data_IF_163481687172
#
_entry.id   IF_163481687172
#
_cell.length_a   1.000
_cell.length_b   1.000
_cell.length_c   1.000
_cell.angle_alpha   90.00
_cell.angle_beta   90.00
_cell.angle_gamma   90.00
#
_symmetry.space_group_name_H-M   'P 1'
#
loop_
_entity.id
_entity.type
_entity.pdbx_description
1 polymer ?
#
# COMPACT_ATOMS: atom_id res chain seq x y z
N UNK A 1 17.13 -8.32 -22.18
CA UNK A 1 16.09 -8.27 -21.27
C UNK A 1 15.47 -6.78 -22.01
N UNK A 2 13.89 -7.06 -21.96
CA UNK A 2 12.78 -6.18 -22.80
C UNK A 2 12.28 -5.41 -21.10
N UNK A 3 13.40 -3.78 -21.16
CA UNK A 3 12.28 -3.14 -20.00
C UNK A 3 10.94 -2.80 -20.23
N UNK A 4 10.24 -2.48 -21.44
CA UNK A 4 9.10 -1.95 -21.43
C UNK A 4 8.24 -3.37 -21.39
N UNK A 5 8.28 -4.38 -21.77
CA UNK A 5 7.77 -5.27 -21.61
C UNK A 5 7.62 -5.92 -19.47
N UNK A 6 8.69 -5.64 -18.87
CA UNK A 6 8.25 -5.67 -17.58
C UNK A 6 7.66 -4.81 -16.93
N UNK A 7 8.16 -3.71 -17.34
CA UNK A 7 6.75 -2.25 -16.63
C UNK A 7 5.25 -2.50 -17.36
N UNK A 8 4.91 -3.44 -18.29
CA UNK A 8 3.85 -4.05 -18.62
C UNK A 8 3.01 -4.80 -17.82
N UNK A 9 3.77 -6.02 -17.45
CA UNK A 9 3.68 -6.89 -16.57
C UNK A 9 3.79 -6.18 -15.07
N UNK A 10 3.93 -5.36 -14.70
CA UNK A 10 3.83 -4.63 -13.31
C UNK A 10 2.87 -4.05 -13.06
N UNK A 11 2.27 -3.31 -14.34
CA UNK A 11 1.70 -2.86 -14.62
C UNK A 11 0.03 -3.52 -14.29
N UNK A 12 0.08 -4.25 -14.66
CA UNK A 12 -1.28 -5.60 -14.91
C UNK A 12 -1.17 -6.37 -13.41
N UNK A 13 -0.27 -6.52 -12.72
CA UNK A 13 0.22 -6.92 -11.16
C UNK A 13 -0.88 -6.44 -10.36
N UNK A 14 -0.19 -4.91 -10.26
CA UNK A 14 -0.46 -3.70 -10.01
C UNK A 14 -2.44 -3.48 -9.82
N UNK A 15 -2.80 -4.05 -10.83
CA UNK A 15 -4.29 -3.72 -10.98
C UNK A 15 -4.74 -5.35 -9.91
N UNK A 16 -4.10 -6.03 -10.60
CA UNK A 16 -4.99 -7.34 -9.54
C UNK A 16 -4.36 -7.36 -8.06
N UNK A 17 -3.37 -6.69 -7.99
CA UNK A 17 -3.10 -6.46 -6.35
C UNK A 17 -4.01 -5.23 -5.52
N UNK A 18 -4.30 -4.64 -6.21
CA UNK A 18 -5.44 -3.26 -5.99
C UNK A 18 -6.96 -3.69 -5.91
N UNK A 19 -7.57 -5.10 -6.63
CA UNK A 19 -8.92 -5.26 -6.56
C UNK A 19 -8.15 -6.46 -5.24
N UNK A 20 -7.25 -7.23 -5.53
CA UNK A 20 -7.38 -8.35 -4.19
C UNK A 20 -7.51 -7.67 -2.57
N UNK A 21 -6.49 -6.18 -3.03
CA UNK A 21 -6.77 -5.23 -1.07
C UNK A 21 -7.78 -4.77 -0.93
N UNK A 22 -8.63 -4.34 -1.93
CA UNK A 22 -10.10 -3.77 -2.02
C UNK A 22 -11.35 -5.01 -1.50
N UNK A 23 -11.21 -6.49 -1.90
CA UNK A 23 -11.41 -7.66 -1.84
C UNK A 23 -11.11 -7.84 -0.45
N UNK A 24 -9.96 -7.93 -0.17
CA UNK A 24 -9.40 -8.22 1.53
C UNK A 24 -9.84 -6.97 2.76
N UNK A 25 -10.10 -5.92 2.53
CA UNK A 25 -11.08 -4.47 2.90
C UNK A 25 -12.39 -5.28 3.12
N UNK A 26 -13.09 -5.38 2.42
CA UNK A 26 -14.34 -5.99 2.27
C UNK A 26 -14.38 -6.81 3.45
N UNK A 27 -13.49 -8.15 3.20
CA UNK A 27 -13.68 -9.45 3.88
C UNK A 27 -13.41 -8.80 5.30
N UNK A 28 -12.55 -8.01 5.39
CA UNK A 28 -12.05 -7.71 7.03
C UNK A 28 -13.07 -7.26 7.46
N UNK A 29 -13.62 -6.25 6.90
CA UNK A 29 -15.02 -5.66 7.83
C UNK A 29 -16.20 -6.37 7.71
N UNK A 30 -15.97 -6.93 6.71
CA UNK A 30 -17.47 -7.86 7.12
C UNK A 30 -17.00 -9.26 8.24
N UNK A 31 -16.21 -9.46 8.40
CA UNK A 31 -15.59 -10.44 9.65
C UNK A 31 -15.57 -9.67 10.88
N UNK A 32 -14.96 -8.69 11.16
CA UNK A 32 -15.11 -7.54 12.37
C UNK A 32 -16.73 -7.15 12.25
N UNK A 33 -17.43 -7.12 11.79
CA UNK A 33 -19.13 -6.68 11.96
C UNK A 33 -19.76 -8.21 12.50
N UNK A 34 -19.61 -9.74 11.61
CA UNK A 34 -20.00 -10.59 11.53
C UNK A 34 -19.30 -11.38 13.90
N UNK A 35 -18.34 -10.94 14.32
CA UNK A 35 -17.41 -10.83 15.47
C UNK A 35 -18.63 -10.13 16.56
N UNK A 36 -18.80 -8.53 16.25
CA UNK A 36 -19.44 -8.21 16.57
C UNK A 36 -20.89 -8.24 17.18
N UNK A 37 -21.53 -8.92 15.74
CA UNK A 37 -22.97 -9.17 16.15
C UNK A 37 -23.27 -9.53 17.08
N UNK A 38 -21.98 -11.25 17.24
CA UNK A 38 -22.34 -12.39 17.73
C UNK A 38 -21.77 -11.57 19.59
N UNK A 39 -21.06 -10.74 20.06
CA UNK A 39 -20.54 -10.18 20.95
C UNK A 39 -21.52 -9.45 22.05
N UNK A 40 -22.60 -8.52 20.75
CA UNK A 40 -23.68 -8.11 21.29
C UNK A 40 -25.01 -8.88 21.54
N UNK A 41 -25.08 -10.01 21.09
CA UNK A 41 -26.40 -10.77 21.53
C UNK A 41 -27.07 -10.65 21.96
N UNK A 42 -26.84 -10.94 23.52
CA UNK A 42 -27.31 -10.46 24.65
C UNK A 42 -27.74 -9.61 24.97
N UNK A 43 -27.10 -8.68 24.89
CA UNK A 43 -27.18 -6.88 25.12
C UNK A 43 -28.29 -6.18 24.45
N UNK A 44 -29.51 -6.14 25.03
CA UNK A 44 -30.82 -5.04 24.60
C UNK A 44 -31.00 -3.80 23.94
N UNK A 45 -29.83 -2.96 24.63
CA UNK A 45 -29.34 -1.98 24.33
C UNK A 45 -28.31 -1.64 23.03
N UNK A 46 -27.35 -2.44 22.74
CA UNK A 46 -26.38 -2.61 21.99
C UNK A 46 -27.63 -2.81 20.76
N UNK A 47 -28.19 -4.36 20.98
CA UNK A 47 -29.78 -4.63 20.06
C UNK A 47 -30.18 -3.88 19.23
N UNK A 48 -30.99 -2.51 19.88
CA UNK A 48 -32.08 -1.34 19.51
C UNK A 48 -30.65 -0.57 18.88
N UNK A 49 -29.33 -0.09 19.07
CA UNK A 49 -28.86 0.55 17.98
C UNK A 49 -27.65 -0.19 17.19
N UNK A 50 -28.09 -1.91 16.50
CA UNK A 50 -26.74 -2.44 16.02
C UNK A 50 -27.01 -1.88 14.44
N UNK A 51 -27.56 -1.10 13.89
CA UNK A 51 -27.42 -0.83 12.22
C UNK A 51 -26.45 0.69 12.94
N UNK A 52 -26.55 1.46 13.92
CA UNK A 52 -25.79 2.44 14.24
C UNK A 52 -24.29 1.80 13.98
N UNK A 53 -24.11 0.82 15.25
CA UNK A 53 -22.84 0.50 15.78
C UNK A 53 -22.30 -0.62 14.93
N UNK A 54 -22.99 -1.17 13.91
CA UNK A 54 -21.83 -1.74 12.59
C UNK A 54 -21.56 -0.79 11.82
N UNK A 55 -22.59 0.53 11.50
CA UNK A 55 -21.69 1.25 10.76
C UNK A 55 -20.43 2.05 11.19
N UNK A 56 -20.87 2.67 12.56
CA UNK A 56 -19.86 2.93 13.32
C UNK A 56 -18.30 2.21 13.21
N UNK A 57 -18.73 1.28 13.28
CA UNK A 57 -17.35 -0.09 13.73
C UNK A 57 -16.63 0.17 12.10
N UNK A 58 -17.75 -0.09 11.05
CA UNK A 58 -16.96 -0.11 9.38
C UNK A 58 -16.45 1.50 9.15
N UNK A 59 -16.83 2.46 9.76
CA UNK A 59 -16.61 3.52 9.42
C UNK A 59 -15.07 3.71 10.10
N UNK A 60 -14.97 3.15 11.12
CA UNK A 60 -13.51 3.77 12.29
C UNK A 60 -12.22 2.67 11.45
N UNK A 61 -12.70 1.28 11.14
CA UNK A 61 -12.15 0.52 10.08
C UNK A 61 -11.82 1.09 9.01
N UNK A 62 -13.06 1.56 8.28
CA UNK A 62 -11.99 2.02 6.68
C UNK A 62 -11.31 3.49 6.65
N UNK A 63 -11.57 4.22 7.65
CA UNK A 63 -11.00 5.37 8.24
C UNK A 63 -9.12 5.29 8.51
N UNK A 64 -9.00 3.87 9.34
CA UNK A 64 -7.50 3.91 10.02
C UNK A 64 -6.90 3.07 8.57
N UNK A 65 -7.57 1.99 7.92
CA UNK A 65 -6.79 1.68 6.67
C UNK A 65 -6.81 2.97 5.48
N UNK A 66 -7.74 3.97 5.36
CA UNK A 66 -7.19 5.00 4.58
C UNK A 66 -6.36 6.10 4.76
N UNK A 67 -6.49 6.27 6.03
CA UNK A 67 -5.17 6.99 6.68
C UNK A 67 -3.99 6.65 6.99
N UNK A 68 -3.96 4.99 6.90
CA UNK A 68 -2.63 4.13 6.76
C UNK A 68 -2.05 4.26 5.31
N UNK A 69 -2.95 3.73 4.11
CA UNK A 69 -3.01 3.84 2.97
C UNK A 69 -2.38 5.51 2.12
N UNK A 70 -2.58 6.34 3.31
CA UNK A 70 -2.20 7.72 2.68
C UNK A 70 -1.45 8.10 2.85
N UNK A 71 -0.83 7.98 4.58
CA UNK A 71 0.70 8.18 5.17
C UNK A 71 1.40 7.00 4.01
N UNK A 72 1.43 6.01 4.19
CA UNK A 72 2.28 5.05 3.07
C UNK A 72 2.30 5.46 1.73
N UNK A 73 1.42 6.32 0.84
CA UNK A 73 1.42 7.24 -0.56
C UNK A 73 2.20 7.98 -0.42
N UNK A 74 2.12 8.65 0.57
CA UNK A 74 2.59 10.24 0.79
C UNK A 74 4.66 9.66 1.16
N UNK A 75 4.75 8.60 1.78
CA UNK A 75 5.91 8.57 2.18
C UNK A 75 6.75 8.05 1.25
N UNK A 76 6.08 7.42 -0.16
CA UNK A 76 6.52 6.86 -1.32
C UNK A 76 6.46 7.98 -2.74
N UNK A 77 5.76 8.72 -2.00
CA UNK A 77 5.70 10.29 -3.02
C UNK A 77 7.16 10.34 -3.64
N UNK A 78 7.63 10.66 -2.88
CA UNK A 78 9.03 10.90 -2.92
C UNK A 78 10.28 10.65 -4.20
N UNK A 79 9.51 9.18 -4.65
CA UNK A 79 9.69 8.91 -6.10
C UNK A 79 10.76 7.90 -6.21
N UNK A 80 11.46 7.14 -6.68
CA UNK A 80 12.30 5.99 -6.34
C UNK A 80 13.46 6.19 -5.95
N UNK A 81 13.50 7.25 -5.13
CA UNK A 81 14.95 7.06 -4.72
C UNK A 81 14.63 6.75 -3.27
N UNK A 82 13.63 7.35 -2.69
CA UNK A 82 12.83 6.53 -1.18
C UNK A 82 12.78 4.85 -1.32
N UNK A 83 12.49 4.44 -2.76
CA UNK A 83 12.00 3.14 -2.33
C UNK A 83 13.35 2.07 -2.72
N UNK A 84 14.55 2.96 -3.56
CA UNK A 84 15.92 2.32 -3.87
C UNK A 84 16.25 2.19 -2.02
N UNK A 85 16.42 3.07 -1.04
CA UNK A 85 17.19 3.13 -0.07
C UNK A 85 16.11 2.32 1.08
N UNK A 86 14.99 2.13 0.83
CA UNK A 86 14.36 0.92 1.21
C UNK A 86 14.64 -0.29 1.03
N UNK A 87 15.20 -0.47 0.00
CA UNK A 87 15.66 -2.16 -0.65
C UNK A 87 17.58 -1.87 -0.25
N UNK A 88 17.52 -1.16 0.51
CA UNK A 88 19.12 -1.00 0.85
C UNK A 88 20.46 -0.68 -0.36
N UNK A 89 19.92 0.19 -1.39
CA UNK A 89 20.53 0.94 -2.26
C UNK A 89 21.24 1.95 -1.47
N UNK A 90 22.42 2.23 -1.84
CA UNK A 90 23.72 3.39 -1.40
C UNK A 90 23.43 4.46 -2.53
N UNK A 91 23.39 6.30 -2.17
CA UNK A 91 23.99 7.17 -3.20
C UNK A 91 25.22 6.99 -3.94
N UNK A 92 25.34 7.18 -5.20
CA UNK A 92 26.18 6.74 -5.96
C UNK A 92 27.18 8.54 -5.88
N UNK A 93 28.40 8.55 -5.08
CA UNK A 93 28.94 9.82 -5.70
C UNK A 93 29.73 9.93 -6.51
N UNK A 94 29.75 10.89 -7.56
CA UNK A 94 30.38 10.42 -8.93
C UNK A 94 31.94 11.02 -8.85
N UNK A 95 32.40 12.04 -7.80
CA UNK A 95 33.58 11.88 -7.50
C UNK A 95 34.71 10.40 -6.90
N UNK A 96 34.02 9.25 -5.81
CA UNK A 96 34.41 8.46 -5.70
C UNK A 96 33.66 7.27 -6.22
N UNK A 97 33.09 7.16 -7.55
CA UNK A 97 32.25 6.22 -8.13
C UNK A 97 33.74 5.35 -8.88
N UNK A 98 33.77 4.50 -8.49
CA UNK A 98 34.32 3.13 -9.17
C UNK A 98 33.80 2.93 -10.43
N UNK A 99 35.18 2.50 -11.41
CA UNK A 99 34.54 2.42 -12.74
C UNK A 99 33.12 1.65 -13.51
N UNK A 100 32.81 0.82 -12.70
CA UNK A 100 31.94 0.28 -13.02
C UNK A 100 30.28 1.16 -12.48
N UNK A 101 30.57 1.77 -11.49
CA UNK A 101 29.43 2.89 -11.04
C UNK A 101 29.51 3.80 -11.91
N UNK A 102 30.70 4.34 -12.43
CA UNK A 102 30.53 5.53 -13.47
C UNK A 102 29.62 5.15 -14.95
N UNK A 103 30.26 3.82 -15.30
CA UNK A 103 29.33 3.50 -16.41
C UNK A 103 27.72 3.87 -16.32
N UNK A 104 27.11 3.32 -14.99
CA UNK A 104 25.77 3.38 -14.22
C UNK A 104 25.41 4.26 -14.06
N UNK A 105 26.06 5.42 -13.67
CA UNK A 105 25.76 6.92 -13.79
C UNK A 105 25.70 7.45 -15.23
N UNK A 106 26.53 7.31 -16.14
CA UNK A 106 26.58 7.94 -17.42
C UNK A 106 25.46 7.16 -18.34
N UNK A 107 24.82 5.95 -17.95
CA UNK A 107 23.94 5.18 -18.85
C UNK A 107 22.69 6.58 -18.26
N UNK A 108 22.20 6.41 -16.84
CA UNK A 108 21.48 7.31 -16.47
C UNK A 108 21.33 8.40 -16.70
N UNK A 109 22.23 9.46 -16.77
CA UNK A 109 22.20 10.94 -17.47
C UNK A 109 22.10 10.39 -19.19
N UNK A 110 22.17 9.71 -19.84
CA UNK A 110 22.09 9.79 -21.31
C UNK A 110 20.53 9.60 -21.21
N UNK A 111 19.65 8.51 -20.44
CA UNK A 111 18.47 8.51 -20.91
C UNK A 111 17.31 9.33 -19.87
N UNK A 112 18.15 10.12 -19.73
CA UNK A 112 17.29 11.61 -18.97
C UNK A 112 17.10 12.45 -19.62
#
# INVERSE_FOLDING_TARGET
MDFFAQQDLARRSTRRLVILFALSVVVLITALNVVVYHATSYDRDLMANRAALHLGVSIIVLSAIAIGSAVKTAQLSAGGAVVAEMMGARPLNDRAAQPAERVLLNVVEEMS
#
